data_IF_160898804698
#
_entry.id   IF_160898804698
#
_cell.length_a   1.000
_cell.length_b   1.000
_cell.length_c   1.000
_cell.angle_alpha   90.00
_cell.angle_beta   90.00
_cell.angle_gamma   90.00
#
_symmetry.space_group_name_H-M   'P 1'
#
loop_
_entity.id
_entity.type
_entity.pdbx_description
1 polymer ?
#
# COMPACT_ATOMS: atom_id res chain seq x y z
N UNK A 1 3.39 16.18 38.62
CA UNK A 1 4.70 15.71 38.96
C UNK A 1 4.69 14.53 40.54
N UNK A 2 3.37 14.57 40.37
CA UNK A 2 2.52 14.27 42.33
C UNK A 2 3.16 12.84 42.86
N UNK A 3 3.75 11.77 41.79
CA UNK A 3 3.81 10.39 42.73
C UNK A 3 5.62 10.16 42.38
N UNK A 4 6.43 11.06 42.43
CA UNK A 4 7.40 9.98 41.76
C UNK A 4 7.35 9.77 40.69
N UNK A 5 7.12 9.41 39.81
CA UNK A 5 7.14 8.22 38.62
C UNK A 5 8.02 9.28 37.63
N UNK A 6 8.97 8.78 37.35
CA UNK A 6 9.83 9.17 36.24
C UNK A 6 9.44 9.92 34.57
N UNK A 7 9.88 10.61 34.35
CA UNK A 7 9.04 11.11 32.95
C UNK A 7 8.67 9.87 31.97
N UNK A 8 10.06 9.37 31.93
CA UNK A 8 10.39 8.03 31.13
C UNK A 8 8.86 6.69 30.86
N UNK A 9 8.76 6.70 32.49
CA UNK A 9 7.66 5.52 33.14
C UNK A 9 6.44 6.33 33.29
N UNK A 10 6.34 8.07 33.00
CA UNK A 10 4.52 8.39 33.42
C UNK A 10 4.09 8.25 31.41
N UNK A 11 5.35 8.68 30.11
CA UNK A 11 5.15 8.47 28.99
C UNK A 11 4.84 7.34 28.56
N UNK A 12 5.46 6.23 28.82
CA UNK A 12 5.27 4.10 28.59
C UNK A 12 4.13 4.08 29.01
N UNK A 13 3.58 4.41 30.39
CA UNK A 13 2.12 3.66 31.13
C UNK A 13 1.31 4.65 30.90
N UNK A 14 1.50 6.33 30.45
CA UNK A 14 0.10 6.95 30.44
C UNK A 14 0.20 7.25 28.75
N UNK A 15 1.00 8.22 28.57
CA UNK A 15 1.06 8.93 27.17
C UNK A 15 0.40 7.73 26.40
N UNK A 16 1.49 6.67 25.89
CA UNK A 16 1.74 5.75 24.80
C UNK A 16 0.84 5.03 25.07
N UNK A 17 -0.41 4.17 25.81
CA UNK A 17 -1.35 3.64 25.68
C UNK A 17 -2.44 4.39 25.01
N UNK A 18 -2.34 6.00 25.66
CA UNK A 18 -3.51 6.37 25.48
C UNK A 18 -3.78 7.14 23.67
N UNK A 19 -2.16 7.67 23.40
CA UNK A 19 -1.90 7.86 22.26
C UNK A 19 -1.84 6.70 21.04
N UNK A 20 -1.99 5.57 21.72
CA UNK A 20 -2.33 4.33 20.54
C UNK A 20 -3.51 4.20 19.93
N UNK A 21 -4.47 4.41 19.99
CA UNK A 21 -5.59 4.74 18.78
C UNK A 21 -5.17 5.63 18.02
N UNK A 22 -4.61 6.84 18.07
CA UNK A 22 -4.11 7.82 17.39
C UNK A 22 -2.97 7.49 16.34
N UNK A 23 -2.02 7.17 17.06
CA UNK A 23 -0.83 6.04 16.42
C UNK A 23 -1.25 5.22 15.28
N UNK A 24 -2.66 4.54 15.72
CA UNK A 24 -2.81 3.64 14.54
C UNK A 24 -3.49 4.08 13.81
N UNK A 25 -4.37 5.31 13.90
CA UNK A 25 -5.03 5.95 12.82
C UNK A 25 -3.92 7.04 12.25
N UNK A 26 -3.17 7.75 12.54
CA UNK A 26 -1.83 7.57 11.79
C UNK A 26 -1.09 7.01 10.62
N UNK A 27 -1.05 5.80 11.00
CA UNK A 27 -0.32 4.93 10.37
C UNK A 27 -0.76 4.43 8.74
N UNK A 28 -2.49 4.25 9.32
CA UNK A 28 -3.09 4.01 8.53
C UNK A 28 -3.43 4.85 7.27
N UNK A 29 -3.30 6.09 7.91
CA UNK A 29 -3.50 7.64 7.08
C UNK A 29 -2.30 7.62 6.07
N UNK A 30 -0.91 7.13 6.72
CA UNK A 30 0.17 7.03 5.93
C UNK A 30 0.47 5.90 5.21
N UNK A 31 0.18 4.46 5.25
CA UNK A 31 0.31 3.42 4.98
C UNK A 31 -0.54 3.58 3.39
N UNK A 32 -1.67 3.91 4.03
CA UNK A 32 -3.15 3.93 2.02
C UNK A 32 -2.44 4.58 1.02
N UNK A 33 -1.82 5.88 1.40
CA UNK A 33 -1.25 6.58 -0.18
C UNK A 33 0.13 5.84 0.23
N UNK A 34 1.02 5.65 0.79
CA UNK A 34 2.26 5.11 0.82
C UNK A 34 2.07 3.48 -0.54
N UNK A 35 1.21 2.68 0.20
CA UNK A 35 0.79 1.99 -0.50
C UNK A 35 0.74 1.69 -2.14
N UNK A 36 0.02 3.09 -2.11
CA UNK A 36 -0.87 4.25 -3.64
C UNK A 36 0.65 4.58 -4.29
N UNK A 37 1.71 4.92 -3.47
CA UNK A 37 2.67 4.87 -4.31
C UNK A 37 3.60 4.50 -5.42
N UNK A 38 2.91 3.47 -5.92
CA UNK A 38 3.65 2.45 -7.08
C UNK A 38 3.85 3.67 -7.99
N UNK A 39 2.97 5.15 -8.34
CA UNK A 39 3.23 5.96 -9.30
C UNK A 39 4.39 6.46 -9.01
N UNK A 40 5.20 6.94 -7.68
CA UNK A 40 6.76 6.88 -8.26
C UNK A 40 7.33 5.62 -8.44
N UNK A 41 7.28 4.44 -8.17
CA UNK A 41 7.93 3.43 -8.82
C UNK A 41 7.87 3.16 -10.10
N UNK A 42 6.78 3.62 -10.98
CA UNK A 42 6.49 4.04 -12.09
C UNK A 42 7.55 5.20 -12.87
N UNK A 43 7.52 5.67 -12.09
CA UNK A 43 8.32 7.35 -12.36
C UNK A 43 10.10 7.02 -12.52
N UNK A 44 10.80 6.69 -11.17
CA UNK A 44 12.08 6.56 -10.46
C UNK A 44 12.24 4.81 -11.52
N UNK A 45 11.05 4.11 -11.99
CA UNK A 45 11.89 2.65 -12.61
C UNK A 45 12.10 2.62 -13.65
N UNK A 46 13.68 1.88 -13.90
CA UNK A 46 13.95 2.05 -15.11
C UNK A 46 13.69 0.62 -16.54
N UNK A 47 13.60 0.65 -16.98
CA UNK A 47 13.00 0.02 -18.21
C UNK A 47 13.17 -1.40 -17.75
N UNK A 48 13.03 -2.66 -16.94
CA UNK A 48 13.46 -3.33 -16.36
C UNK A 48 12.49 -3.22 -15.65
N UNK A 49 11.72 -2.44 -15.00
CA UNK A 49 10.12 -2.54 -14.46
C UNK A 49 8.92 -2.40 -14.79
N UNK A 50 9.22 -3.64 -15.76
CA UNK A 50 7.76 -3.47 -16.79
C UNK A 50 6.66 -4.15 -15.83
N UNK A 51 6.51 -3.03 -15.49
CA UNK A 51 4.72 -3.29 -14.92
C UNK A 51 3.69 -3.92 -15.36
N UNK A 52 3.02 -4.78 -15.17
CA UNK A 52 1.96 -5.89 -15.71
C UNK A 52 0.68 -4.52 -16.35
N UNK A 53 0.82 -3.79 -16.14
CA UNK A 53 0.02 -2.25 -16.69
C UNK A 53 0.28 -2.02 -17.99
N UNK A 54 1.43 -1.61 -18.39
CA UNK A 54 2.05 -1.64 -19.54
C UNK A 54 2.27 -2.78 -20.66
N UNK A 55 1.95 -4.20 -19.72
CA UNK A 55 1.67 -5.12 -20.90
C UNK A 55 0.89 -5.35 -21.12
N UNK A 56 -0.63 -4.96 -20.56
CA UNK A 56 -1.98 -4.82 -21.07
C UNK A 56 -2.11 -3.70 -21.92
N UNK A 57 -1.56 -2.35 -21.48
CA UNK A 57 -1.82 -1.33 -22.90
C UNK A 57 -1.24 -1.77 -24.09
N UNK A 58 -0.56 -2.26 -24.26
CA UNK A 58 0.37 -3.13 -25.41
C UNK A 58 -0.10 -3.87 -25.74
N UNK A 59 -0.89 -5.05 -25.18
CA UNK A 59 -1.93 -5.44 -25.60
C UNK A 59 -3.13 -5.28 -26.10
N UNK A 60 -3.47 -4.13 -25.76
CA UNK A 60 -5.07 -3.42 -26.25
C UNK A 60 -4.42 -2.66 -27.32
N UNK A 61 -3.95 -1.72 -27.53
CA UNK A 61 -3.30 -0.22 -28.18
C UNK A 61 -2.41 -0.72 -29.10
N UNK A 62 -1.63 -1.62 -29.31
CA UNK A 62 -0.10 -1.66 -30.20
C UNK A 62 -0.56 -3.30 -31.23
N UNK A 63 -1.25 -4.51 -30.19
CA UNK A 63 -1.45 -5.31 -31.02
C UNK A 63 -3.18 -5.93 -30.90
N UNK A 64 -3.94 -5.16 -30.53
CA UNK A 64 -5.16 -5.01 -30.85
C UNK A 64 -5.62 -6.45 -30.37
N UNK A 65 -5.25 -6.97 -29.47
CA UNK A 65 -5.40 -8.32 -29.43
C UNK A 65 -6.53 -7.94 -27.87
N UNK A 66 -7.46 -7.68 -28.19
CA UNK A 66 -8.79 -7.93 -26.89
C UNK A 66 -8.83 -8.43 -25.92
N UNK A 67 -8.37 -10.18 -26.40
CA UNK A 67 -9.19 -11.27 -25.81
C UNK A 67 -7.87 -11.57 -25.13
N UNK A 68 -7.16 -11.44 -25.16
CA UNK A 68 -5.25 -11.51 -24.44
C UNK A 68 -5.16 -10.36 -23.16
N UNK A 69 -6.09 -9.40 -24.11
CA UNK A 69 -5.87 -7.93 -22.61
C UNK A 69 -6.69 -8.13 -21.77
N UNK A 70 -7.92 -8.99 -22.12
CA UNK A 70 -9.07 -8.74 -21.03
C UNK A 70 -8.81 -9.60 -19.95
N UNK A 71 -8.18 -10.93 -20.64
CA UNK A 71 -7.76 -12.13 -19.54
C UNK A 71 -6.12 -11.08 -18.65
N UNK A 72 -5.54 -11.06 -18.72
CA UNK A 72 -4.47 -10.57 -18.04
C UNK A 72 -5.15 -9.54 -17.39
N UNK A 73 -6.13 -8.24 -17.74
CA UNK A 73 -6.80 -7.57 -17.09
C UNK A 73 -7.38 -8.26 -15.83
N UNK A 74 -8.37 -9.50 -15.80
CA UNK A 74 -8.67 -10.16 -14.79
C UNK A 74 -8.11 -10.91 -14.07
N UNK A 75 -6.98 -11.40 -14.26
CA UNK A 75 -6.14 -11.95 -13.72
C UNK A 75 -5.13 -11.18 -12.59
N UNK A 76 -5.25 -9.79 -13.33
CA UNK A 76 -4.35 -8.67 -12.43
C UNK A 76 -5.15 -7.90 -11.52
N UNK A 77 -6.21 -7.91 -11.87
CA UNK A 77 -7.75 -7.85 -10.64
C UNK A 77 -7.51 -8.52 -9.85
N UNK A 78 -7.55 -10.40 -9.83
CA UNK A 78 -7.72 -11.11 -9.16
C UNK A 78 -6.73 -11.08 -8.03
N UNK A 79 -5.48 -11.27 -8.50
CA UNK A 79 -4.27 -10.62 -7.78
C UNK A 79 -4.13 -9.43 -6.86
N UNK A 80 -4.56 -8.28 -7.12
CA UNK A 80 -4.95 -7.06 -6.33
C UNK A 80 -5.78 -7.29 -5.31
N UNK A 81 -6.95 -8.25 -5.44
CA UNK A 81 -7.95 -8.31 -4.68
C UNK A 81 -7.88 -9.08 -3.31
N UNK A 82 -6.69 -10.55 -4.24
CA UNK A 82 -5.77 -11.57 -3.25
C UNK A 82 -5.22 -11.05 -2.35
N UNK A 83 -4.25 -9.38 -2.70
CA UNK A 83 -3.38 -9.00 -1.81
C UNK A 83 -3.55 -8.55 -0.25
N UNK A 84 -4.64 -7.38 -0.99
CA UNK A 84 -5.76 -6.30 -0.46
C UNK A 84 -6.10 -7.41 0.55
N UNK A 85 -6.91 -8.43 0.14
CA UNK A 85 -7.69 -9.21 1.10
C UNK A 85 -6.98 -10.05 2.33
N UNK A 86 -5.71 -9.93 1.77
CA UNK A 86 -4.86 -10.70 2.80
C UNK A 86 -3.88 -9.77 3.76
N UNK A 87 -3.65 -8.46 3.04
CA UNK A 87 -3.28 -7.45 3.99
C UNK A 87 -3.92 -6.81 4.70
N UNK A 88 -5.44 -6.99 4.55
CA UNK A 88 -6.52 -6.42 6.10
C UNK A 88 -7.07 -7.39 6.89
N UNK A 89 -5.96 -8.82 6.68
CA UNK A 89 -6.49 -9.61 7.84
C UNK A 89 -5.33 -9.80 8.60
#
# INVERSE_FOLDING_TARGET
GDLYAHPFTTFRKVTFPLSMPGVVSGTLLTFIPASGDYVNADLLGSTDTRMIGNVIQTQFLRILDYPTAAALSFILMAAILFMVTFHIR
#
